data_IF_278521221083
#
_entry.id   IF_278521221083
#
_cell.length_a   1.000
_cell.length_b   1.000
_cell.length_c   1.000
_cell.angle_alpha   90.00
_cell.angle_beta   90.00
_cell.angle_gamma   90.00
#
_symmetry.space_group_name_H-M   'P 1'
#
loop_
_entity.id
_entity.type
_entity.pdbx_description
1 polymer ?
#
# COMPACT_ATOMS: atom_id res chain seq x y z
N UNK A 1 28.41 9.85 14.02
CA UNK A 1 27.88 9.75 13.87
C UNK A 1 26.71 9.51 15.38
N UNK A 2 25.56 10.10 15.34
CA UNK A 2 24.96 9.90 16.35
C UNK A 2 24.65 8.61 17.05
N UNK A 3 24.47 8.08 17.82
CA UNK A 3 24.59 6.88 19.20
C UNK A 3 23.61 6.54 19.03
N UNK A 4 23.54 5.53 18.13
CA UNK A 4 22.35 4.49 17.59
C UNK A 4 21.51 3.58 18.90
N UNK A 5 20.39 3.86 19.26
CA UNK A 5 19.12 3.14 20.27
C UNK A 5 19.55 1.65 20.77
N UNK A 6 20.47 1.61 22.20
CA UNK A 6 20.43 -0.07 22.34
C UNK A 6 19.42 -1.14 21.51
N UNK A 7 18.24 -1.16 21.40
CA UNK A 7 17.37 -2.00 21.14
C UNK A 7 17.65 -1.94 19.32
N UNK A 8 17.87 -1.07 18.51
CA UNK A 8 17.86 -0.99 17.02
C UNK A 8 19.32 -1.16 16.85
N UNK A 9 20.38 -1.19 17.36
CA UNK A 9 21.74 -2.13 17.57
C UNK A 9 21.58 -3.43 17.87
N UNK A 10 20.74 -3.67 18.79
CA UNK A 10 20.26 -5.73 19.27
C UNK A 10 19.72 -5.91 17.93
N UNK A 11 19.00 -5.33 17.87
CA UNK A 11 17.71 -5.57 15.67
C UNK A 11 18.76 -6.06 14.72
N UNK A 12 19.68 -4.33 14.66
CA UNK A 12 20.84 -4.53 13.79
C UNK A 12 21.94 -5.74 13.65
N UNK A 13 22.21 -6.19 14.89
CA UNK A 13 23.08 -7.27 14.88
C UNK A 13 22.60 -9.02 14.76
N UNK A 14 20.97 -8.64 14.10
CA UNK A 14 20.55 -9.83 13.85
C UNK A 14 20.78 -10.09 12.61
N UNK A 15 20.41 -9.03 11.76
CA UNK A 15 20.58 -9.29 10.58
C UNK A 15 21.77 -8.54 9.31
N UNK A 16 22.17 -9.63 8.38
CA UNK A 16 23.61 -8.85 7.75
C UNK A 16 23.17 -8.15 6.50
N UNK A 17 23.52 -6.99 6.82
CA UNK A 17 22.75 -5.73 5.55
C UNK A 17 23.40 -6.11 4.18
N UNK A 18 24.37 -7.05 4.26
CA UNK A 18 25.05 -7.57 3.40
C UNK A 18 24.69 -8.57 2.29
N UNK A 19 23.78 -9.64 2.85
CA UNK A 19 23.66 -10.78 2.31
C UNK A 19 21.76 -10.50 2.22
N UNK A 20 21.47 -10.86 0.82
CA UNK A 20 20.23 -11.29 0.48
C UNK A 20 19.68 -12.71 0.78
N UNK A 21 18.53 -12.78 1.63
CA UNK A 21 17.72 -13.84 2.20
C UNK A 21 16.86 -14.30 1.49
N UNK A 22 16.45 -15.70 1.00
CA UNK A 22 15.47 -16.16 0.85
C UNK A 22 14.23 -15.40 1.50
N UNK A 23 13.02 -15.79 0.47
CA UNK A 23 11.99 -14.81 1.02
C UNK A 23 11.46 -15.58 2.95
N UNK A 24 11.01 -16.90 2.58
CA UNK A 24 10.99 -17.50 3.79
C UNK A 24 11.93 -17.03 5.20
N UNK A 25 13.21 -17.04 4.98
CA UNK A 25 14.17 -16.39 6.01
C UNK A 25 13.90 -15.19 6.31
N UNK A 26 13.58 -14.10 5.45
CA UNK A 26 13.62 -12.78 5.42
C UNK A 26 12.57 -12.55 6.49
N UNK A 27 11.46 -13.20 5.70
CA UNK A 27 10.12 -12.73 6.68
C UNK A 27 10.32 -13.48 8.06
N UNK A 28 10.87 -14.49 8.80
CA UNK A 28 11.23 -15.24 9.92
C UNK A 28 12.15 -13.93 10.70
N UNK A 29 13.55 -13.29 9.70
CA UNK A 29 14.09 -12.18 10.08
C UNK A 29 13.68 -11.08 10.83
N UNK A 30 12.80 -10.56 9.69
CA UNK A 30 11.57 -9.63 9.98
C UNK A 30 10.73 -9.65 11.34
N UNK A 31 10.27 -10.46 11.34
CA UNK A 31 9.55 -11.10 13.21
C UNK A 31 10.49 -10.83 13.81
N UNK A 32 11.76 -11.46 14.02
CA UNK A 32 12.68 -11.85 15.30
C UNK A 32 13.16 -10.75 15.78
N UNK A 33 13.24 -9.42 14.43
CA UNK A 33 14.00 -8.02 14.77
C UNK A 33 13.09 -7.19 15.31
N UNK A 34 11.47 -7.79 15.26
CA UNK A 34 10.86 -6.23 16.05
C UNK A 34 10.73 -6.82 17.00
N UNK A 35 11.20 -5.29 18.36
CA UNK A 35 11.15 -5.21 19.37
C UNK A 35 9.81 -4.10 20.14
N UNK A 36 9.11 -3.47 19.34
CA UNK A 36 8.73 -2.04 19.68
C UNK A 36 7.40 -3.37 20.47
N UNK A 37 6.47 -2.18 20.89
CA UNK A 37 5.56 -3.14 22.22
C UNK A 37 4.18 -3.21 21.79
N UNK A 38 3.95 -2.44 20.23
CA UNK A 38 3.21 -2.17 19.43
C UNK A 38 2.96 -3.53 18.28
N UNK A 39 1.96 -3.76 17.78
CA UNK A 39 2.03 -4.50 16.39
C UNK A 39 2.69 -3.66 15.25
N UNK A 40 3.79 -4.09 15.08
CA UNK A 40 4.32 -3.41 13.82
C UNK A 40 3.70 -3.51 12.69
N UNK A 41 3.86 -2.78 11.91
CA UNK A 41 3.16 -3.24 10.29
C UNK A 41 4.77 -3.44 9.32
N UNK A 42 4.73 -4.60 8.67
CA UNK A 42 6.04 -4.99 8.01
C UNK A 42 5.32 -4.26 6.16
N UNK A 43 6.35 -3.59 5.45
CA UNK A 43 6.65 -2.71 4.70
C UNK A 43 7.45 -3.48 3.50
N UNK A 44 7.10 -3.56 2.49
CA UNK A 44 8.15 -4.30 1.22
C UNK A 44 8.15 -3.09 0.54
N UNK A 45 9.70 -2.95 0.59
CA UNK A 45 10.57 -1.59 0.09
C UNK A 45 10.88 -2.24 -1.51
N UNK A 46 10.44 -1.95 -3.15
CA UNK A 46 10.82 -2.57 -4.24
C UNK A 46 11.33 -1.04 -5.03
N UNK A 47 12.80 -1.53 -4.94
CA UNK A 47 13.30 -0.22 -5.99
C UNK A 47 13.53 -1.07 -7.47
N UNK A 48 12.94 0.18 -8.11
CA UNK A 48 12.80 -0.06 -9.46
C UNK A 48 13.62 0.35 -10.53
N UNK A 49 13.69 -0.03 -11.50
CA UNK A 49 14.42 0.81 -12.83
C UNK A 49 14.26 1.73 -13.32
N UNK A 50 13.00 2.00 -13.04
CA UNK A 50 12.12 3.04 -13.87
C UNK A 50 12.63 4.51 -13.82
N UNK A 51 12.23 5.70 -14.64
CA UNK A 51 12.17 6.77 -14.26
C UNK A 51 11.05 7.62 -14.09
N UNK A 52 11.01 7.96 -13.10
CA UNK A 52 9.27 8.16 -12.34
C UNK A 52 9.27 10.08 -13.23
N UNK A 53 10.80 10.49 -13.55
CA UNK A 53 10.30 11.75 -13.91
C UNK A 53 9.26 11.66 -15.88
N UNK A 54 9.70 10.59 -16.11
CA UNK A 54 9.14 10.34 -17.24
C UNK A 54 7.38 9.45 -17.20
N UNK A 55 6.56 10.00 -17.89
CA UNK A 55 5.00 9.81 -17.48
C UNK A 55 5.17 8.29 -18.05
N UNK A 56 5.06 7.68 -19.07
CA UNK A 56 5.20 6.26 -19.53
C UNK A 56 5.83 5.46 -18.79
N UNK A 57 6.94 5.66 -17.90
CA UNK A 57 7.53 5.18 -16.87
C UNK A 57 6.64 5.21 -15.82
N UNK A 58 5.78 6.12 -15.45
CA UNK A 58 5.38 5.84 -14.32
C UNK A 58 4.34 4.81 -13.54
N UNK A 59 5.05 3.85 -12.90
CA UNK A 59 4.21 2.44 -12.18
C UNK A 59 3.04 2.98 -11.06
N UNK A 60 1.92 2.80 -11.25
CA UNK A 60 0.85 2.80 -10.45
C UNK A 60 -0.63 2.00 -10.74
N UNK A 61 -0.28 1.52 -9.69
CA UNK A 61 -1.35 0.21 -9.55
C UNK A 61 -2.21 -0.23 -8.00
N UNK A 62 -3.14 -0.77 -7.99
CA UNK A 62 -3.51 -1.60 -6.64
C UNK A 62 -3.62 -3.08 -6.76
N UNK A 63 -2.97 -3.35 -5.88
CA UNK A 63 -3.46 -5.03 -5.11
C UNK A 63 -4.20 -5.17 -4.26
N UNK A 64 -5.22 -5.98 -4.36
CA UNK A 64 -5.95 -6.98 -3.30
C UNK A 64 -5.23 -7.99 -2.95
N UNK A 65 -5.14 -7.56 -1.34
CA UNK A 65 -3.77 -8.75 -0.92
C UNK A 65 -4.96 -10.00 -0.04
N UNK A 66 -4.51 -11.14 -0.03
CA UNK A 66 -5.30 -12.50 0.21
C UNK A 66 -5.41 -12.24 1.42
N UNK A 67 -4.64 -12.16 2.17
CA UNK A 67 -4.84 -11.93 3.86
C UNK A 67 -4.87 -10.28 4.59
N UNK A 68 -5.10 -9.48 3.34
CA UNK A 68 -5.45 -8.21 4.34
C UNK A 68 -4.59 -7.58 4.64
N UNK A 69 -4.79 -6.77 5.42
CA UNK A 69 -3.30 -5.61 6.24
C UNK A 69 -3.48 -5.66 7.67
N UNK A 70 -4.96 -6.45 8.10
CA UNK A 70 -4.71 -6.50 9.63
C UNK A 70 -5.06 -5.24 10.15
N UNK A 71 -5.41 -4.09 9.42
CA UNK A 71 -5.88 -2.89 10.18
C UNK A 71 -7.51 -2.94 9.43
N UNK A 72 -8.26 -2.42 10.64
CA UNK A 72 -9.81 -1.79 10.40
C UNK A 72 -9.26 -0.62 8.95
N UNK A 73 -10.03 -0.29 7.84
CA UNK A 73 -9.70 0.39 7.25
C UNK A 73 -10.92 1.41 6.90
N UNK A 74 -10.89 2.25 7.33
CA UNK A 74 -12.57 3.25 7.44
C UNK A 74 -12.51 3.75 6.07
N UNK A 75 -13.55 3.46 5.43
CA UNK A 75 -13.83 3.55 3.91
C UNK A 75 -14.91 4.90 3.82
N UNK A 76 -14.47 5.97 3.36
CA UNK A 76 -15.09 6.81 3.30
C UNK A 76 -16.25 6.80 1.41
N UNK A 77 -16.96 7.14 0.89
CA UNK A 77 -17.72 7.06 0.26
C UNK A 77 -18.77 8.19 -0.68
N UNK A 78 -18.25 8.60 -2.05
CA UNK A 78 -18.82 9.54 -2.31
C UNK A 78 -20.08 9.30 -3.59
N UNK A 79 -21.35 9.01 -2.93
CA UNK A 79 -22.18 8.58 -3.79
C UNK A 79 -23.36 9.40 -3.49
N UNK A 80 -24.47 9.48 -5.02
CA UNK A 80 -25.56 9.85 -4.96
C UNK A 80 -26.66 8.62 -5.24
N UNK A 81 -27.72 8.83 -4.86
CA UNK A 81 -28.70 8.33 -4.65
C UNK A 81 -28.67 6.77 -4.82
N UNK A 82 -28.93 6.08 -5.55
CA UNK A 82 -28.94 4.22 -5.41
C UNK A 82 -27.67 3.87 -5.13
N UNK A 83 -26.60 4.28 -5.53
CA UNK A 83 -25.32 3.70 -5.37
C UNK A 83 -25.18 4.47 -3.82
N UNK A 84 -25.23 5.23 -2.91
CA UNK A 84 -25.45 5.50 -1.98
C UNK A 84 -25.80 4.73 -1.30
N UNK A 85 -27.21 3.89 -1.30
CA UNK A 85 -27.64 2.56 -0.72
C UNK A 85 -26.75 1.41 -0.88
N UNK A 86 -26.13 0.90 -2.25
CA UNK A 86 -25.47 0.17 -2.18
C UNK A 86 -23.86 0.28 -1.54
N UNK A 87 -23.66 1.24 -1.25
CA UNK A 87 -22.54 1.80 -0.23
C UNK A 87 -22.42 1.18 1.11
N UNK A 88 -23.68 1.64 1.44
CA UNK A 88 -24.07 1.45 2.99
C UNK A 88 -24.21 -0.15 3.29
N UNK A 89 -25.18 -0.63 2.39
CA UNK A 89 -25.14 -2.30 2.34
C UNK A 89 -24.26 -2.61 2.22
N UNK A 90 -23.18 -2.56 1.63
CA UNK A 90 -21.10 -2.95 1.33
C UNK A 90 -20.99 -2.71 2.72
N UNK A 91 -21.42 -2.30 3.44
CA UNK A 91 -20.35 -1.36 4.91
C UNK A 91 -19.31 -0.23 4.99
N UNK A 92 -19.89 0.37 4.26
CA UNK A 92 -19.10 1.64 4.06
C UNK A 92 -19.58 2.43 5.56
N UNK A 93 -18.18 2.94 5.94
CA UNK A 93 -18.27 3.70 7.75
C UNK A 93 -18.92 5.07 7.15
N UNK A 94 -18.68 5.76 6.29
CA UNK A 94 -19.26 6.72 5.42
C UNK A 94 -19.41 7.01 4.56
N UNK A 95 -21.18 7.30 4.44
CA UNK A 95 -21.49 7.95 2.79
C UNK A 95 -22.02 9.22 2.53
N UNK A 96 -21.74 9.76 1.55
CA UNK A 96 -22.55 11.24 1.54
C UNK A 96 -22.02 11.79 0.11
N UNK A 97 -22.25 12.89 -0.04
CA UNK A 97 -21.85 13.82 -1.09
C UNK A 97 -21.38 15.39 -0.50
N UNK A 98 -22.03 16.40 -1.18
CA UNK A 98 -21.61 17.51 -0.46
C UNK A 98 -21.89 18.07 1.07
N UNK A 99 -22.25 17.51 1.76
CA UNK A 99 -22.62 17.64 3.50
C UNK A 99 -20.94 16.64 4.17
N UNK A 100 -20.50 15.88 3.05
CA UNK A 100 -18.93 15.74 3.79
C UNK A 100 -17.99 16.18 2.95
N UNK A 101 -18.15 16.78 1.81
CA UNK A 101 -17.44 18.07 1.11
C UNK A 101 -16.99 18.92 2.19
N UNK A 102 -18.25 19.73 2.46
CA UNK A 102 -18.17 20.68 3.56
C UNK A 102 -17.54 20.48 4.63
N UNK A 103 -17.35 19.23 5.25
CA UNK A 103 -16.78 19.02 6.42
C UNK A 103 -15.74 18.44 6.28
N UNK A 104 -15.20 18.27 4.80
CA UNK A 104 -13.46 17.63 4.82
C UNK A 104 -13.13 19.29 4.54
N UNK A 105 -13.56 20.30 3.88
CA UNK A 105 -12.86 21.57 3.57
C UNK A 105 -12.95 22.47 5.24
N UNK A 106 -13.67 22.43 6.32
CA UNK A 106 -13.35 22.71 7.55
C UNK A 106 -12.65 21.76 8.37
N UNK A 107 -11.54 20.40 7.99
CA UNK A 107 -10.56 19.93 8.39
C UNK A 107 -10.94 18.55 9.31
N UNK A 108 -12.08 17.88 8.74
CA UNK A 108 -12.40 16.50 8.89
C UNK A 108 -11.14 15.77 8.33
N UNK A 109 -10.72 14.69 8.69
CA UNK A 109 -9.99 13.94 7.72
C UNK A 109 -10.01 12.28 8.74
N UNK A 110 -11.15 12.01 9.42
CA UNK A 110 -11.12 10.69 9.95
C UNK A 110 -11.34 8.93 9.25
N UNK A 111 -11.10 9.12 7.96
CA UNK A 111 -10.97 8.24 6.83
C UNK A 111 -9.73 7.75 6.52
N UNK A 112 -8.98 6.33 6.27
CA UNK A 112 -8.16 6.08 5.46
C UNK A 112 -8.42 5.80 4.27
N UNK A 113 -9.78 5.32 3.27
CA UNK A 113 -9.80 5.66 2.14
C UNK A 113 -11.24 6.11 1.62
N UNK A 114 -10.44 6.77 0.14
CA UNK A 114 -12.18 7.46 -0.58
C UNK A 114 -11.71 6.78 -1.59
N UNK A 115 -13.73 6.43 -1.72
CA UNK A 115 -14.24 5.77 -3.19
C UNK A 115 -15.18 7.00 -3.75
N UNK A 116 -15.23 7.29 -4.92
CA UNK A 116 -16.30 8.46 -5.83
C UNK A 116 -16.61 7.18 -6.72
N UNK A 117 -17.79 7.94 -7.14
CA UNK A 117 -18.44 7.73 -8.15
C UNK A 117 -17.96 8.64 -9.63
N UNK A 118 -18.27 8.38 -10.90
CA UNK A 118 -17.66 9.42 -11.72
C UNK A 118 -18.61 10.51 -11.42
N UNK A 119 -19.44 10.96 -11.37
CA UNK A 119 -20.53 12.18 -11.39
C UNK A 119 -20.20 12.94 -10.58
N UNK A 120 -19.95 12.77 -9.33
CA UNK A 120 -18.77 13.23 -7.65
C UNK A 120 -17.62 13.48 -8.11
N UNK A 121 -16.85 13.65 -9.34
CA UNK A 121 -15.80 13.53 -9.19
C UNK A 121 -15.41 15.37 -9.34
N UNK A 122 -16.18 15.65 -9.75
CA UNK A 122 -16.23 17.07 -10.19
C UNK A 122 -15.98 18.46 -8.94
N UNK A 123 -17.32 17.84 -7.83
CA UNK A 123 -17.49 17.92 -6.72
C UNK A 123 -16.10 17.91 -5.60
N UNK A 124 -15.62 16.52 -5.78
CA UNK A 124 -14.46 15.69 -5.04
C UNK A 124 -13.07 17.21 -5.81
N UNK A 125 -12.96 17.17 -7.05
CA UNK A 125 -11.54 18.13 -7.48
C UNK A 125 -11.47 19.38 -6.67
N UNK A 126 -12.95 20.24 -6.02
CA UNK A 126 -12.51 21.25 -5.63
C UNK A 126 -11.84 20.72 -4.40
N UNK A 127 -11.68 19.87 -3.37
CA UNK A 127 -11.23 19.50 -2.46
C UNK A 127 -9.73 19.10 -2.81
N UNK A 128 -9.36 18.44 -3.96
CA UNK A 128 -8.36 17.82 -4.39
C UNK A 128 -6.75 18.73 -3.85
N UNK A 129 -6.65 19.80 -3.57
CA UNK A 129 -5.74 20.33 -3.04
C UNK A 129 -5.74 19.99 -1.30
N UNK A 130 -7.08 19.40 -0.69
CA UNK A 130 -6.22 18.72 0.25
C UNK A 130 -6.20 17.26 0.25
N UNK A 131 -7.06 16.65 0.03
CA UNK A 131 -6.78 15.27 -0.59
C UNK A 131 -5.90 14.89 -0.82
N UNK A 132 -4.96 16.11 -2.17
CA UNK A 132 -3.84 15.24 -2.49
C UNK A 132 -2.88 15.00 -2.09
N UNK A 133 -2.10 16.29 -1.23
CA UNK A 133 -1.13 15.87 -0.89
C UNK A 133 -1.08 14.85 0.24
N UNK A 134 -2.61 14.07 0.96
CA UNK A 134 -2.52 13.28 1.94
C UNK A 134 -2.84 11.55 1.15
N UNK A 135 -2.74 11.54 -0.48
CA UNK A 135 -3.18 10.31 -0.71
C UNK A 135 -4.63 9.66 -0.75
N UNK A 136 -5.43 10.28 -0.19
CA UNK A 136 -6.44 9.89 0.01
C UNK A 136 -7.35 10.45 -1.18
N UNK A 137 -6.92 10.74 -2.65
CA UNK A 137 -7.59 11.53 -3.81
C UNK A 137 -8.05 10.55 -4.46
N UNK A 138 -9.49 10.02 -4.58
CA UNK A 138 -9.80 9.08 -5.72
C UNK A 138 -9.07 9.32 -7.17
N UNK A 139 -9.18 7.74 -7.59
CA UNK A 139 -8.25 7.63 -9.15
C UNK A 139 -8.99 6.69 -9.66
N UNK A 140 -9.01 7.15 -10.89
CA UNK A 140 -9.64 5.88 -11.98
C UNK A 140 -8.61 4.97 -12.02
N UNK A 141 -7.24 5.37 -12.04
CA UNK A 141 -6.54 4.33 -11.88
C UNK A 141 -6.06 3.35 -11.35
N UNK A 142 -6.56 3.29 -10.13
CA UNK A 142 -6.68 2.61 -8.96
C UNK A 142 -7.99 1.68 -8.90
N UNK A 143 -9.05 2.13 -9.85
CA UNK A 143 -10.43 1.38 -9.79
C UNK A 143 -11.16 1.84 -8.44
N UNK A 144 -10.49 3.30 -7.64
CA UNK A 144 -10.99 3.77 -6.35
C UNK A 144 -12.36 4.69 -7.23
N UNK A 145 -12.35 5.35 -8.55
CA UNK A 145 -13.84 5.88 -8.98
C UNK A 145 -14.38 4.63 -9.85
N UNK A 146 -15.51 4.55 -9.53
CA UNK A 146 -16.32 3.01 -10.27
C UNK A 146 -17.99 3.43 -9.85
N UNK A 147 -18.39 2.91 -10.94
CA UNK A 147 -20.08 2.69 -10.42
C UNK A 147 -20.37 1.16 -9.76
N UNK A 148 -19.47 0.67 -9.82
CA UNK A 148 -19.70 -0.51 -8.79
C UNK A 148 -18.92 -0.02 -7.53
N UNK A 149 -19.81 0.29 -6.67
CA UNK A 149 -19.21 0.68 -5.10
C UNK A 149 -19.29 -0.06 -4.14
N UNK A 150 -19.86 -1.00 -4.46
CA UNK A 150 -20.46 -2.22 -3.64
C UNK A 150 -19.22 -3.07 -3.45
N UNK A 151 -19.10 -3.34 -4.62
CA UNK A 151 -17.48 -4.28 -4.90
C UNK A 151 -16.54 -3.29 -4.55
N UNK A 152 -16.66 -2.05 -4.87
CA UNK A 152 -14.96 -0.96 -4.51
C UNK A 152 -15.03 -1.04 -2.94
N UNK A 153 -15.74 -1.15 -2.27
CA UNK A 153 -15.76 -0.83 -0.66
C UNK A 153 -15.49 -2.29 0.18
N UNK A 154 -16.03 -3.49 -0.68
CA UNK A 154 -15.56 -4.60 -0.07
C UNK A 154 -14.12 -4.90 -0.46
N UNK A 155 -13.71 -4.51 -1.76
CA UNK A 155 -12.17 -4.83 -1.91
C UNK A 155 -11.20 -3.77 -1.16
N UNK A 156 -11.82 -2.37 -0.97
CA UNK A 156 -11.16 -1.89 -0.48
C UNK A 156 -10.93 -1.99 1.44
N UNK A 157 -12.58 -2.80 2.09
CA UNK A 157 -12.01 -3.12 3.19
C UNK A 157 -11.24 -4.52 3.21
N UNK A 158 -11.09 -5.35 1.84
CA UNK A 158 -10.53 -6.62 2.37
C UNK A 158 -8.73 -6.08 2.40
N UNK A 159 -8.46 -4.69 2.37
CA UNK A 159 -6.30 -4.36 2.10
C UNK A 159 -6.74 -4.31 1.05
N UNK A 160 -6.97 -3.18 0.07
CA UNK A 160 -6.09 -2.86 -0.83
C UNK A 160 -5.30 -2.13 -0.49
N UNK A 161 -4.09 -2.16 -1.76
CA UNK A 161 -3.02 -1.60 -0.81
C UNK A 161 -2.96 -0.96 -2.27
N UNK A 162 -2.56 0.45 -2.43
CA UNK A 162 -2.18 1.11 -3.62
C UNK A 162 -0.47 1.79 -3.18
N UNK A 163 -0.22 1.26 -4.71
CA UNK A 163 1.20 1.62 -4.68
C UNK A 163 1.47 2.29 -5.47
N UNK A 164 2.63 3.35 -5.58
CA UNK A 164 2.94 3.98 -6.81
C UNK A 164 4.42 4.80 -6.26
N UNK A 165 4.91 4.72 -7.77
CA UNK A 165 6.30 4.70 -7.72
C UNK A 165 6.59 6.22 -6.98
N UNK A 166 7.74 6.86 -6.14
CA UNK A 166 8.35 7.71 -6.11
C UNK A 166 9.24 8.64 -6.78
N UNK A 167 9.66 9.80 -6.61
CA UNK A 167 10.91 10.07 -7.75
C UNK A 167 12.13 9.67 -7.73
N UNK A 168 12.52 8.83 -6.45
CA UNK A 168 13.41 8.11 -6.61
C UNK A 168 13.89 6.48 -7.57
N UNK A 169 12.06 6.40 -8.05
CA UNK A 169 12.05 4.83 -8.42
C UNK A 169 11.94 3.70 -7.57
N UNK A 170 11.34 3.89 -5.96
CA UNK A 170 11.09 3.24 -5.41
C UNK A 170 9.50 3.08 -5.09
N UNK A 171 8.90 1.86 -4.56
CA UNK A 171 7.72 1.53 -4.25
C UNK A 171 8.00 1.45 -2.88
N UNK A 172 6.97 1.82 -1.86
CA UNK A 172 6.59 1.39 -0.44
C UNK A 172 5.12 0.74 -0.59
N UNK A 173 4.69 -0.34 0.10
CA UNK A 173 4.06 -0.77 -0.34
C UNK A 173 3.62 -2.12 1.66
N UNK A 174 2.85 -1.71 2.31
CA UNK A 174 2.48 -2.14 3.53
C UNK A 174 2.00 -3.68 3.19
N UNK A 175 2.75 -5.01 3.76
CA UNK A 175 2.22 -6.35 3.28
C UNK A 175 1.46 -7.10 4.32
N UNK A 176 1.50 -6.18 5.57
CA UNK A 176 0.86 -6.97 6.87
C UNK A 176 1.37 -6.29 8.01
N UNK A 177 0.75 -6.94 9.07
CA UNK A 177 1.15 -7.05 10.76
C UNK A 177 2.08 -7.90 10.89
N UNK A 178 3.42 -7.57 11.90
CA UNK A 178 4.13 -8.44 12.91
C UNK A 178 3.74 -9.99 13.02
N UNK A 179 2.08 -9.62 13.45
CA UNK A 179 1.43 -10.30 14.62
C UNK A 179 1.04 -12.05 13.29
N UNK A 180 0.92 -11.66 12.04
CA UNK A 180 0.38 -12.63 11.14
C UNK A 180 1.62 -13.57 11.12
N UNK A 181 0.60 -15.07 10.23
CA UNK A 181 1.41 -16.23 10.06
C UNK A 181 2.96 -16.04 9.39
N UNK A 182 4.06 -16.52 9.05
CA UNK A 182 4.65 -16.26 8.19
C UNK A 182 4.49 -16.65 6.61
N UNK A 183 3.21 -17.88 6.44
CA UNK A 183 2.86 -18.11 5.14
C UNK A 183 2.03 -16.63 4.86
N UNK A 184 1.37 -16.54 5.35
CA UNK A 184 0.04 -15.39 5.26
C UNK A 184 1.07 -14.21 4.61
N UNK A 185 1.97 -13.68 5.27
CA UNK A 185 2.91 -12.38 5.15
C UNK A 185 3.92 -13.33 3.84
N UNK A 186 3.83 -14.10 3.52
CA UNK A 186 4.83 -14.72 2.22
C UNK A 186 3.32 -14.55 1.30
N UNK A 187 2.62 -14.85 0.92
CA UNK A 187 1.26 -14.55 0.27
C UNK A 187 0.82 -13.41 -0.40
N UNK A 188 1.31 -12.71 0.64
CA UNK A 188 0.80 -10.81 0.32
C UNK A 188 2.04 -10.53 0.01
N UNK A 189 3.22 -11.03 0.10
CA UNK A 189 4.70 -10.06 -0.74
C UNK A 189 4.65 -10.53 -2.07
N UNK A 190 4.21 -12.18 -2.56
CA UNK A 190 4.02 -12.74 -3.78
C UNK A 190 3.08 -12.08 -4.46
N UNK A 191 1.57 -12.10 -4.01
CA UNK A 191 0.59 -10.97 -4.64
C UNK A 191 1.11 -9.81 -5.22
N UNK A 192 1.59 -8.93 -3.80
CA UNK A 192 1.79 -8.01 -4.85
C UNK A 192 2.80 -7.57 -5.83
N UNK A 193 3.98 -8.54 -5.63
CA UNK A 193 5.55 -8.83 -6.71
C UNK A 193 4.75 -9.36 -8.04
N UNK A 194 3.59 -10.14 -7.90
CA UNK A 194 3.01 -10.74 -9.28
C UNK A 194 2.21 -9.44 -9.76
N UNK A 195 1.25 -8.50 -9.10
CA UNK A 195 0.92 -7.25 -9.63
C UNK A 195 2.16 -6.12 -10.26
N UNK A 196 3.15 -5.80 -9.15
CA UNK A 196 4.02 -5.33 -9.95
C UNK A 196 4.99 -5.44 -11.31
N UNK A 197 4.76 -6.99 -11.39
CA UNK A 197 5.67 -7.40 -12.54
C UNK A 197 4.80 -6.85 -14.09
N UNK A 198 3.31 -7.35 -13.34
CA UNK A 198 2.25 -7.27 -14.56
C UNK A 198 2.23 -5.99 -14.64
N UNK A 199 2.11 -4.85 -13.85
CA UNK A 199 2.32 -3.51 -13.66
C UNK A 199 3.83 -2.64 -14.78
N UNK A 200 4.55 -3.69 -14.98
CA UNK A 200 5.37 -3.02 -16.15
C UNK A 200 5.22 -2.51 -16.93
N UNK A 201 5.80 -0.94 -17.40
CA UNK A 201 5.43 -0.18 -18.20
C UNK A 201 6.56 -0.97 -19.83
N UNK A 202 5.85 -1.20 -20.79
CA UNK A 202 6.92 -1.39 -21.58
C UNK A 202 8.36 -0.52 -22.29
N UNK A 203 7.91 -0.03 -22.15
CA UNK A 203 9.33 1.71 -21.98
C UNK A 203 10.37 1.37 -20.63
N UNK A 204 10.06 0.93 -20.07
CA UNK A 204 11.32 0.09 -19.23
C UNK A 204 12.47 -0.38 -19.63
N UNK A 205 13.65 0.15 -20.02
CA UNK A 205 14.46 -0.40 -20.47
C UNK A 205 15.50 -1.11 -19.13
N UNK A 206 16.34 -2.74 -18.81
CA UNK A 206 17.21 -2.64 -18.51
C UNK A 206 16.20 -3.43 -17.53
N UNK A 207 17.02 -4.04 -16.14
CA UNK A 207 16.24 -4.39 -15.09
C UNK A 207 15.29 -4.03 -14.80
N UNK A 208 14.05 -4.31 -14.80
CA UNK A 208 12.78 -4.07 -13.74
C UNK A 208 12.91 -3.85 -12.37
N UNK A 209 13.69 -4.85 -11.66
CA UNK A 209 13.48 -4.71 -10.58
C UNK A 209 15.04 -4.92 -10.02
N UNK A 210 15.62 -3.71 -9.32
CA UNK A 210 17.29 -3.22 -9.07
C UNK A 210 17.37 -4.31 -7.30
N UNK A 211 16.48 -4.05 -6.12
CA UNK A 211 16.47 -4.58 -5.45
C UNK A 211 15.43 -4.77 -4.52
N UNK A 212 15.31 -5.97 -3.84
CA UNK A 212 13.84 -5.86 -2.93
C UNK A 212 13.85 -6.04 -1.22
N UNK A 213 13.55 -4.84 -0.59
CA UNK A 213 13.84 -4.90 0.89
C UNK A 213 12.51 -5.13 1.78
N UNK A 214 12.54 -5.66 2.82
CA UNK A 214 11.45 -5.72 3.61
C UNK A 214 11.76 -5.14 4.84
N UNK A 215 10.82 -4.41 5.98
CA UNK A 215 11.61 -3.98 6.71
C UNK A 215 9.94 -3.32 7.85
N UNK A 216 10.30 -3.93 8.89
CA UNK A 216 9.28 -3.57 10.15
C UNK A 216 9.01 -2.28 10.37
N UNK A 217 8.05 -1.41 11.03
CA UNK A 217 8.23 -0.02 10.71
C UNK A 217 9.14 0.63 11.97
N UNK A 218 9.73 -0.24 13.13
CA UNK A 218 10.60 0.05 13.77
C UNK A 218 11.94 -0.54 13.45
N UNK A 219 12.13 -1.86 12.79
CA UNK A 219 13.10 -3.10 12.29
C UNK A 219 14.29 -2.64 11.58
N UNK A 220 15.17 -3.66 11.28
CA UNK A 220 16.21 -3.06 10.40
C UNK A 220 15.57 -3.72 9.25
N UNK A 221 16.40 -2.71 7.98
CA UNK A 221 15.88 -3.50 6.56
C UNK A 221 16.85 -4.81 6.16
N UNK A 222 15.60 -6.23 5.86
CA UNK A 222 16.03 -7.03 5.27
C UNK A 222 16.55 -7.03 3.79
N UNK A 223 17.26 -7.52 2.97
CA UNK A 223 17.42 -7.62 1.54
C UNK A 223 16.90 -8.97 1.28
N UNK A 224 16.27 -8.78 0.37
CA UNK A 224 15.31 -10.36 -0.45
C UNK A 224 16.44 -10.30 -1.35
N UNK A 225 16.18 -11.77 -2.00
CA UNK A 225 17.06 -11.89 -3.34
C UNK A 225 15.76 -11.99 -3.93
N UNK A 226 16.02 -11.19 -5.24
CA UNK A 226 14.98 -11.03 -5.89
C UNK A 226 14.85 -12.14 -6.69
N UNK A 227 15.62 -12.43 -7.72
CA UNK A 227 15.84 -14.31 -8.07
C UNK A 227 14.61 -15.44 -7.57
N UNK A 228 15.08 -15.66 -6.10
CA UNK A 228 14.15 -16.23 -5.24
C UNK A 228 12.57 -16.23 -4.96
N UNK A 229 12.41 -14.76 -5.06
CA UNK A 229 11.00 -13.93 -4.73
C UNK A 229 10.16 -14.29 -6.38
N UNK A 230 11.08 -13.83 -7.60
CA UNK A 230 10.66 -14.21 -8.93
C UNK A 230 10.04 -16.15 -9.31
N UNK A 231 10.88 -16.46 -8.57
CA UNK A 231 10.69 -18.28 -8.81
C UNK A 231 9.69 -19.04 -8.03
N UNK A 232 9.17 -18.15 -6.91
CA UNK A 232 8.22 -18.34 -6.11
C UNK A 232 7.00 -17.70 -6.23
N UNK A 233 6.58 -17.08 -7.94
CA UNK A 233 5.51 -16.44 -8.55
C UNK A 233 4.82 -17.84 -9.38
#
# INVERSE_FOLDING_TARGET
MPKTSKKLTGALGKVDRSKSYPLKEGVELVKSASYAKFDETVDLVVRLGVDPRHADQMVRGAVVLPNGLGKDVRVLVFAKGEKEKEARDAGADYVGADDLVAKIQEGWFDFDTAIATPDMMGVVGKIGKLLGPRGLMPNPKVGTVTFEVGRAVKEAKSGKVEFRVEKAGIIHAPVGKVSFDGGKLQENILALFDALMKAKPPAAKGTYVKKICISSTMGPGVRLDAADVSAQL
#
